data_IF_560922970792
#
_entry.id   IF_560922970792
#
_cell.length_a   1.000
_cell.length_b   1.000
_cell.length_c   1.000
_cell.angle_alpha   90.00
_cell.angle_beta   90.00
_cell.angle_gamma   90.00
#
_symmetry.space_group_name_H-M   'P 1'
#
loop_
_entity.id
_entity.type
_entity.pdbx_description
1 polymer ?
#
# COMPACT_ATOMS: atom_id res chain seq x y z
N UNK A 1 -22.92 55.48 42.53
CA UNK A 1 -23.13 53.93 42.08
C UNK A 1 -22.00 53.97 40.81
N UNK A 2 -21.16 53.13 40.44
CA UNK A 2 -20.74 52.69 39.90
C UNK A 2 -21.22 51.59 38.84
N UNK A 3 -21.00 52.04 37.66
CA UNK A 3 -21.80 51.07 36.36
C UNK A 3 -20.53 49.68 36.11
N UNK A 4 -21.46 48.47 36.39
CA UNK A 4 -20.89 47.35 36.32
C UNK A 4 -20.64 46.94 34.88
N UNK A 5 -19.48 46.86 34.09
CA UNK A 5 -19.37 46.91 32.87
C UNK A 5 -19.25 45.54 32.50
N UNK A 6 -20.24 45.16 31.79
CA UNK A 6 -20.33 43.65 31.33
C UNK A 6 -18.86 43.19 30.09
N UNK A 7 -18.15 42.75 30.66
CA UNK A 7 -17.23 42.16 29.75
C UNK A 7 -16.52 40.77 29.40
N UNK A 8 -18.09 40.08 29.50
CA UNK A 8 -18.06 38.88 29.56
C UNK A 8 -18.22 38.17 27.99
N UNK A 9 -18.70 38.82 26.96
CA UNK A 9 -19.31 38.14 25.92
C UNK A 9 -18.01 38.11 24.98
N UNK A 10 -16.92 38.98 25.06
CA UNK A 10 -16.48 39.44 24.30
C UNK A 10 -14.96 38.14 24.73
N UNK A 11 -14.69 38.08 25.67
CA UNK A 11 -13.67 36.84 26.22
C UNK A 11 -14.31 35.14 25.58
N UNK A 12 -15.45 35.27 25.69
CA UNK A 12 -15.71 33.69 25.49
C UNK A 12 -15.54 33.39 23.93
N UNK A 13 -15.99 34.68 23.01
CA UNK A 13 -15.93 34.49 21.81
C UNK A 13 -14.58 34.48 21.25
N UNK A 14 -13.61 35.06 21.78
CA UNK A 14 -11.97 34.84 21.76
C UNK A 14 -11.51 33.67 22.04
N UNK A 15 -12.01 32.93 23.56
CA UNK A 15 -11.69 31.53 23.53
C UNK A 15 -12.12 30.54 22.44
N UNK A 16 -13.72 30.72 21.73
CA UNK A 16 -14.22 29.77 20.74
C UNK A 16 -13.27 29.53 19.36
N UNK A 17 -12.72 31.34 19.45
CA UNK A 17 -12.12 31.43 18.21
C UNK A 17 -10.80 30.48 18.53
N UNK A 18 -10.50 30.64 19.22
CA UNK A 18 -8.93 30.08 19.67
C UNK A 18 -8.98 28.72 19.65
N UNK A 19 -10.15 28.14 20.09
CA UNK A 19 -9.98 26.58 19.84
C UNK A 19 -10.43 26.65 18.36
N UNK A 20 -10.98 26.90 17.51
CA UNK A 20 -11.19 27.07 16.35
C UNK A 20 -9.97 26.64 15.46
N UNK A 21 -8.84 28.06 15.76
CA UNK A 21 -7.56 27.75 15.25
C UNK A 21 -6.71 27.45 15.76
N UNK A 22 -7.00 26.11 17.01
CA UNK A 22 -6.11 24.91 17.10
C UNK A 22 -6.75 23.93 16.16
N UNK A 23 -7.31 23.66 15.95
CA UNK A 23 -8.30 22.74 15.13
C UNK A 23 -6.38 22.53 13.99
N UNK A 24 -5.65 21.56 14.09
CA UNK A 24 -4.53 21.18 13.44
C UNK A 24 -5.22 20.12 12.70
N UNK A 25 -4.21 20.22 11.44
CA UNK A 25 -4.59 19.67 10.43
C UNK A 25 -4.67 17.97 11.22
N UNK A 26 -5.86 17.26 10.92
CA UNK A 26 -5.81 15.46 10.74
C UNK A 26 -5.23 14.96 9.92
N UNK A 27 -3.95 14.86 10.06
CA UNK A 27 -3.26 14.25 8.84
C UNK A 27 -4.16 13.23 8.72
N UNK A 28 -4.93 13.33 7.68
CA UNK A 28 -5.74 11.77 6.77
C UNK A 28 -4.67 11.37 6.40
N UNK A 29 -4.30 9.72 7.05
CA UNK A 29 -3.41 9.06 6.06
C UNK A 29 -4.10 8.76 4.60
N UNK A 30 -3.52 8.90 3.42
CA UNK A 30 -4.16 8.59 2.33
C UNK A 30 -4.64 7.07 2.40
N UNK A 31 -5.88 6.87 2.45
CA UNK A 31 -6.73 5.30 2.41
C UNK A 31 -6.82 5.12 0.43
N UNK A 32 -5.61 4.15 0.42
CA UNK A 32 -5.65 3.46 -0.70
C UNK A 32 -6.25 2.45 -1.02
N UNK A 33 -7.17 2.16 -1.66
CA UNK A 33 -8.01 1.12 -2.67
C UNK A 33 -6.91 0.83 -3.73
N UNK A 34 -6.52 -0.85 -3.39
CA UNK A 34 -5.77 -1.46 -4.20
C UNK A 34 -6.50 -2.81 -4.33
N UNK A 35 -7.12 -2.87 -6.22
CA UNK A 35 -7.44 -4.42 -6.74
C UNK A 35 -6.25 -5.02 -6.91
N UNK A 36 -6.41 -6.49 -6.08
CA UNK A 36 -5.66 -7.38 -5.84
C UNK A 36 -5.85 -8.39 -7.31
N UNK A 37 -5.05 -9.34 -7.65
CA UNK A 37 -5.02 -10.05 -8.53
C UNK A 37 -4.20 -11.14 -8.02
N UNK A 38 -4.13 -12.52 -8.00
CA UNK A 38 -3.43 -13.37 -7.69
C UNK A 38 -3.44 -14.68 -8.75
N UNK A 39 -2.34 -14.70 -9.03
CA UNK A 39 -2.05 -16.11 -10.51
C UNK A 39 -1.43 -16.90 -9.23
N UNK A 40 -2.01 -17.98 -9.46
CA UNK A 40 -1.22 -19.02 -8.81
C UNK A 40 -0.47 -19.86 -9.63
N UNK A 41 0.89 -19.97 -9.39
CA UNK A 41 1.69 -20.75 -10.57
C UNK A 41 2.39 -22.19 -10.16
N UNK A 42 2.15 -23.16 -11.38
CA UNK A 42 2.68 -24.78 -11.23
C UNK A 42 3.51 -24.63 -12.02
N UNK A 43 4.25 -26.35 -11.38
CA UNK A 43 5.43 -26.83 -11.88
C UNK A 43 4.74 -27.89 -12.93
N UNK A 44 5.74 -27.99 -13.61
CA UNK A 44 5.25 -29.30 -14.43
C UNK A 44 4.29 -30.22 -13.89
N UNK A 45 4.88 -30.97 -12.68
CA UNK A 45 3.55 -31.83 -12.37
C UNK A 45 2.61 -31.23 -11.67
N UNK A 46 1.98 -30.02 -11.86
CA UNK A 46 0.95 -29.14 -11.48
C UNK A 46 1.14 -29.54 -9.83
N UNK A 47 2.58 -29.15 -8.75
CA UNK A 47 2.18 -28.88 -7.67
C UNK A 47 2.75 -27.09 -7.32
N UNK A 48 2.43 -26.57 -6.72
CA UNK A 48 2.42 -25.10 -6.94
C UNK A 48 3.50 -24.70 -6.28
N UNK A 49 3.85 -23.83 -6.88
CA UNK A 49 5.36 -23.28 -7.18
C UNK A 49 5.39 -22.11 -6.60
N UNK A 50 4.53 -21.28 -6.43
CA UNK A 50 4.24 -19.82 -5.62
C UNK A 50 2.90 -18.88 -6.36
N UNK A 51 2.74 -18.11 -6.25
CA UNK A 51 1.83 -16.87 -6.07
C UNK A 51 2.39 -15.74 -6.99
N UNK A 52 1.71 -14.99 -8.07
CA UNK A 52 2.00 -13.91 -8.76
C UNK A 52 1.40 -13.26 -8.50
N UNK A 53 1.72 -12.07 -7.37
CA UNK A 53 0.94 -10.78 -7.16
C UNK A 53 0.51 -9.60 -8.12
N UNK A 54 -0.35 -8.75 -8.10
CA UNK A 54 -0.48 -8.01 -9.31
C UNK A 54 -1.73 -6.88 -8.42
N UNK A 55 -1.48 -5.46 -8.11
CA UNK A 55 -1.78 -4.90 -7.42
C UNK A 55 -1.99 -3.61 -8.33
N UNK A 56 -3.21 -3.38 -8.51
CA UNK A 56 -3.67 -1.60 -9.25
C UNK A 56 -4.08 -0.90 -8.33
N UNK A 57 -3.40 0.34 -7.72
CA UNK A 57 -3.74 1.25 -6.56
C UNK A 57 -4.79 2.07 -7.38
N UNK A 58 -5.49 2.47 -6.57
CA UNK A 58 -6.74 3.62 -6.95
C UNK A 58 -5.72 5.12 -7.45
N UNK A 59 -6.29 6.24 -7.98
CA UNK A 59 -5.60 7.39 -8.59
C UNK A 59 -4.93 8.02 -7.21
N UNK A 60 -5.92 8.18 -6.18
CA UNK A 60 -5.47 9.23 -5.28
C UNK A 60 -4.35 8.73 -4.59
N UNK A 61 -4.44 7.31 -4.26
CA UNK A 61 -2.84 6.88 -3.96
C UNK A 61 -1.91 7.13 -4.72
N UNK A 62 -1.90 6.68 -6.18
CA UNK A 62 -1.07 6.31 -7.21
C UNK A 62 -0.71 8.20 -7.53
N UNK A 63 -1.46 9.00 -7.17
CA UNK A 63 -0.77 10.50 -7.49
C UNK A 63 -0.18 10.68 -5.85
N UNK A 64 -0.36 10.37 -4.96
CA UNK A 64 0.25 10.33 -3.68
C UNK A 64 1.94 9.92 -3.58
N UNK A 65 1.70 9.00 -4.31
CA UNK A 65 3.08 7.84 -4.28
C UNK A 65 3.95 8.22 -5.46
N UNK A 66 3.53 9.18 -6.35
CA UNK A 66 4.65 8.95 -7.64
C UNK A 66 5.04 10.86 -7.45
N UNK A 67 4.53 11.83 -6.51
CA UNK A 67 4.60 12.72 -6.31
C UNK A 67 5.33 13.31 -6.45
N UNK A 68 6.35 13.99 -7.12
CA UNK A 68 7.98 14.94 -7.23
C UNK A 68 8.50 13.12 -8.09
N UNK A 69 7.90 12.32 -8.81
CA UNK A 69 8.50 11.87 -9.76
C UNK A 69 8.80 11.65 -11.28
N UNK A 70 8.43 12.83 -11.72
CA UNK A 70 8.20 13.34 -12.97
C UNK A 70 9.19 14.22 -12.78
N UNK A 71 10.55 14.23 -13.31
CA UNK A 71 11.94 15.04 -13.29
C UNK A 71 11.83 15.82 -14.36
N UNK A 72 11.33 15.24 -15.76
CA UNK A 72 10.99 15.69 -16.95
C UNK A 72 10.12 17.05 -17.36
N UNK A 73 8.69 16.85 -16.80
CA UNK A 73 7.65 17.14 -16.99
C UNK A 73 6.41 17.04 -18.20
N UNK A 74 6.95 15.41 -18.45
CA UNK A 74 6.12 14.93 -19.37
C UNK A 74 4.93 14.04 -18.62
N UNK A 75 4.24 14.40 -17.30
CA UNK A 75 3.22 14.01 -16.66
C UNK A 75 3.22 12.55 -15.94
N UNK A 76 4.49 11.95 -16.50
CA UNK A 76 4.64 10.64 -16.08
C UNK A 76 6.30 10.03 -15.04
N UNK A 77 5.45 9.54 -13.82
CA UNK A 77 7.39 9.34 -13.04
C UNK A 77 8.12 8.74 -13.76
N UNK A 78 9.15 9.28 -13.52
CA UNK A 78 10.69 8.51 -14.46
C UNK A 78 10.62 6.94 -13.67
N UNK A 79 11.68 6.23 -15.01
CA UNK A 79 11.94 5.38 -14.85
C UNK A 79 12.43 4.75 -14.09
N UNK A 80 13.57 5.37 -13.70
CA UNK A 80 14.19 5.40 -12.42
C UNK A 80 13.65 5.70 -11.29
N UNK A 81 12.79 6.45 -11.09
CA UNK A 81 12.08 6.87 -9.41
C UNK A 81 10.92 5.34 -9.32
N UNK A 82 10.66 4.81 -10.43
CA UNK A 82 9.45 3.55 -10.35
C UNK A 82 10.66 2.23 -9.73
N UNK A 83 11.73 2.46 -10.38
CA UNK A 83 12.27 1.35 -9.98
C UNK A 83 12.74 1.41 -8.68
N UNK A 84 13.79 2.55 -8.39
CA UNK A 84 13.65 2.94 -6.89
C UNK A 84 11.97 2.80 -5.99
N UNK A 85 11.18 2.85 -6.36
CA UNK A 85 9.97 2.95 -5.59
C UNK A 85 9.51 1.48 -5.13
N UNK A 86 9.77 0.88 -6.60
CA UNK A 86 10.03 -1.09 -6.30
C UNK A 86 10.36 -1.06 -5.18
N UNK A 87 12.24 -1.39 -5.18
CA UNK A 87 12.89 -1.66 -4.15
C UNK A 87 12.37 -1.44 -2.88
N UNK A 88 11.68 0.29 -2.73
CA UNK A 88 11.73 0.60 -1.41
C UNK A 88 10.01 -0.08 -0.69
N UNK A 89 9.32 -0.41 -1.88
CA UNK A 89 7.67 -1.40 -1.28
C UNK A 89 8.16 -2.56 -0.92
N UNK A 90 9.00 -3.35 -2.12
CA UNK A 90 9.20 -4.68 -1.27
C UNK A 90 10.07 -5.12 -0.19
N UNK A 91 10.92 -4.10 -0.02
CA UNK A 91 11.54 -3.95 1.64
C UNK A 91 10.53 -3.77 2.47
N UNK A 92 9.42 -2.90 2.37
CA UNK A 92 8.66 -2.64 3.46
C UNK A 92 7.06 -3.66 3.28
N UNK A 93 7.14 -4.19 2.64
CA UNK A 93 6.54 -5.25 2.00
C UNK A 93 6.61 -6.76 3.06
N UNK A 94 8.07 -7.20 2.29
CA UNK A 94 8.86 -7.69 3.25
C UNK A 94 8.49 -8.20 5.14
N UNK A 95 8.19 -7.06 5.86
CA UNK A 95 8.15 -6.77 6.90
C UNK A 95 7.30 -7.48 7.59
N UNK A 96 5.75 -7.52 6.33
CA UNK A 96 4.86 -7.80 6.58
C UNK A 96 4.24 -9.05 5.91
N UNK A 97 5.21 -10.02 5.68
CA UNK A 97 5.04 -11.27 4.82
C UNK A 97 4.37 -10.65 3.78
N UNK A 98 4.62 -9.73 3.27
CA UNK A 98 3.60 -9.78 1.60
C UNK A 98 2.33 -9.46 1.52
N UNK A 99 1.77 -9.20 3.27
CA UNK A 99 0.29 -9.54 3.33
C UNK A 99 -0.15 -10.95 2.89
N UNK A 100 0.66 -11.97 2.72
CA UNK A 100 0.28 -12.93 2.32
C UNK A 100 0.58 -14.32 3.23
N UNK A 101 -0.65 -15.09 3.41
CA UNK A 101 -0.34 -16.21 4.65
C UNK A 101 -0.72 -17.30 3.52
N UNK A 102 0.57 -18.14 3.52
CA UNK A 102 -0.24 -19.46 2.52
C UNK A 102 -0.59 -20.91 3.40
N UNK A 103 -1.25 -21.51 3.16
CA UNK A 103 -1.74 -23.18 3.87
C UNK A 103 -1.53 -23.79 2.69
N UNK A 104 -1.38 -25.14 3.04
CA UNK A 104 -1.16 -26.42 2.25
C UNK A 104 -1.93 -27.36 3.68
N UNK A 105 -2.45 -27.94 2.87
CA UNK A 105 -3.60 -29.43 4.41
C UNK A 105 -3.23 -28.49 5.64
N UNK A 106 -2.55 -29.00 6.68
CA UNK A 106 -2.66 -28.27 7.88
C UNK A 106 -1.60 -27.79 8.02
N UNK A 107 -0.73 -27.57 7.07
CA UNK A 107 0.57 -26.70 7.74
C UNK A 107 0.41 -25.21 7.14
N UNK A 108 1.45 -24.11 7.11
CA UNK A 108 2.06 -22.80 6.33
C UNK A 108 2.86 -23.35 5.54
N UNK A 109 3.20 -22.52 4.82
CA UNK A 109 3.74 -22.56 3.62
C UNK A 109 4.85 -21.19 4.01
N UNK A 110 5.96 -21.32 3.94
CA UNK A 110 6.57 -20.20 3.84
C UNK A 110 7.53 -19.37 2.17
N UNK A 111 6.86 -18.15 2.80
CA UNK A 111 6.78 -17.32 1.70
C UNK A 111 8.42 -16.31 1.82
N UNK A 112 9.82 -17.00 1.74
CA UNK A 112 10.94 -16.44 2.05
C UNK A 112 11.10 -14.96 1.49
N UNK A 113 10.83 -14.75 0.19
CA UNK A 113 11.27 -13.49 -0.70
C UNK A 113 10.43 -13.47 -1.87
N UNK A 114 10.10 -11.76 -2.69
CA UNK A 114 9.82 -11.78 -3.75
C UNK A 114 10.51 -11.47 -4.64
N UNK A 115 10.66 -11.97 -5.85
CA UNK A 115 10.90 -11.73 -7.23
C UNK A 115 10.43 -11.55 -8.33
N UNK A 116 11.22 -10.54 -9.15
CA UNK A 116 10.13 -10.70 -10.55
C UNK A 116 9.37 -9.38 -10.30
N UNK A 117 9.61 -7.71 -9.23
CA UNK A 117 9.17 -7.02 -9.20
C UNK A 117 9.10 -6.09 -10.29
N UNK A 118 8.19 -5.60 -10.34
CA UNK A 118 8.18 -4.69 -11.21
C UNK A 118 6.88 -3.56 -11.46
N UNK A 119 7.20 -2.47 -11.09
CA UNK A 119 6.39 -1.52 -10.71
C UNK A 119 6.08 -0.06 -12.25
N UNK A 120 5.15 -0.03 -12.99
CA UNK A 120 4.50 0.55 -13.76
C UNK A 120 3.49 1.76 -13.52
N UNK A 121 3.39 3.16 -14.07
CA UNK A 121 2.21 3.99 -14.25
C UNK A 121 1.78 4.12 -15.54
N UNK A 122 0.14 3.66 -15.10
CA UNK A 122 -0.19 4.03 -16.67
C UNK A 122 -1.90 4.47 -16.54
N UNK A 123 -2.36 5.55 -17.31
CA UNK A 123 -3.91 5.84 -16.89
C UNK A 123 -4.29 6.61 -15.74
N UNK A 124 -2.98 6.99 -14.99
CA UNK A 124 -3.19 8.23 -13.71
C UNK A 124 -3.02 7.10 -12.41
N UNK A 125 -2.64 5.49 -12.85
CA UNK A 125 -3.00 4.43 -11.91
C UNK A 125 -1.46 3.74 -11.88
N UNK A 126 -1.19 3.71 -10.40
CA UNK A 126 0.02 2.85 -10.21
C UNK A 126 -0.41 1.57 -10.17
N UNK A 127 0.67 0.38 -10.67
CA UNK A 127 0.30 -0.95 -10.79
C UNK A 127 2.06 -1.50 -10.22
N UNK A 128 1.50 -2.42 -9.60
CA UNK A 128 3.31 -3.18 -8.92
C UNK A 128 2.30 -4.91 -9.47
N UNK A 129 3.57 -5.33 -9.64
CA UNK A 129 3.75 -6.62 -9.73
C UNK A 129 4.88 -7.39 -9.07
N UNK A 130 4.36 -8.95 -8.73
CA UNK A 130 5.82 -9.47 -7.75
C UNK A 130 5.45 -10.67 -7.79
N UNK A 131 6.30 -11.84 -7.59
CA UNK A 131 6.36 -13.06 -7.51
C UNK A 131 6.74 -13.91 -6.20
N UNK A 132 6.02 -14.34 -5.60
CA UNK A 132 6.16 -15.33 -3.80
C UNK A 132 6.70 -16.58 -4.59
N UNK A 133 7.78 -17.20 -4.30
CA UNK A 133 8.28 -18.60 -4.44
C UNK A 133 8.15 -18.97 -3.15
N UNK A 134 7.58 -20.70 -3.48
CA UNK A 134 7.54 -21.49 -2.30
C UNK A 134 9.24 -21.79 -2.46
N UNK A 135 9.75 -22.24 -1.04
CA UNK A 135 11.12 -22.88 -0.87
C UNK A 135 11.01 -24.30 -1.48
N UNK A 136 9.65 -25.29 -1.24
CA UNK A 136 9.49 -26.14 -2.02
C UNK A 136 8.31 -26.31 -2.72
N UNK A 137 8.14 -26.69 -3.30
CA UNK A 137 6.93 -26.78 -4.01
C UNK A 137 5.66 -27.36 -3.69
N UNK A 138 3.82 -26.85 -3.31
CA UNK A 138 3.27 -27.84 -2.42
C UNK A 138 2.76 -28.50 -3.59
N UNK A 139 2.73 -29.73 -3.17
CA UNK A 139 1.94 -31.10 -3.85
C UNK A 139 0.52 -30.82 -3.90
N UNK A 140 -0.18 -31.18 -5.50
CA UNK A 140 -1.59 -31.32 -5.60
C UNK A 140 -2.27 -31.45 -4.85
N UNK A 141 -2.24 -32.50 -4.17
CA UNK A 141 -2.68 -33.48 -3.44
C UNK A 141 -3.08 -32.56 -1.80
N UNK A 142 -2.05 -31.86 -1.75
CA UNK A 142 -2.09 -31.42 -0.38
C UNK A 142 -3.33 -30.56 -0.16
N UNK A 143 -4.83 -30.58 0.26
CA UNK A 143 -5.50 -30.03 0.42
C UNK A 143 -6.01 -29.63 1.76
N UNK A 144 -6.88 -28.96 2.35
CA UNK A 144 -6.75 -27.78 1.34
C UNK A 144 -5.96 -26.70 1.18
N UNK A 145 -5.83 -26.47 -0.29
CA UNK A 145 -4.80 -25.22 0.06
C UNK A 145 -5.36 -23.97 -0.30
N UNK A 146 -4.64 -22.94 0.56
CA UNK A 146 -5.68 -21.55 0.53
C UNK A 146 -4.09 -20.22 0.81
N UNK A 147 -4.47 -19.26 0.18
CA UNK A 147 -3.81 -17.90 0.38
C UNK A 147 -4.30 -16.39 0.56
#
# INVERSE_FOLDING_TARGET
MPSCRRRKPVRLLLLSLAIVLWSGSAGAHPHGWIDLQVTILLDESGAVRGLRESWLFDEVYSAFATEGMDGDGDGMPDPENLQALTAVNLQQLGTWDFFTEVRAGAGSVAVPEATDATTAFAGGRLYMAFTLLFEEPVPRDAQPFSY
#
